data_IF_108416724035
#
_entry.id   IF_108416724035
#
_cell.length_a   1.000
_cell.length_b   1.000
_cell.length_c   1.000
_cell.angle_alpha   90.00
_cell.angle_beta   90.00
_cell.angle_gamma   90.00
#
_symmetry.space_group_name_H-M   'P 1'
#
loop_
_entity.id
_entity.type
_entity.pdbx_description
1 polymer ?
#
# COMPACT_ATOMS: atom_id res chain seq x y z
N UNK A 1 -48.43 29.73 -10.70
CA UNK A 1 -47.40 29.76 -9.81
C UNK A 1 -46.86 28.58 -9.47
N UNK A 2 -45.90 28.04 -9.88
CA UNK A 2 -45.53 26.85 -10.25
C UNK A 2 -44.91 26.77 -8.32
N UNK A 3 -44.79 25.92 -7.62
CA UNK A 3 -44.47 25.48 -6.54
C UNK A 3 -42.92 25.28 -6.31
N UNK A 4 -42.11 26.29 -5.51
CA UNK A 4 -41.04 25.55 -5.63
C UNK A 4 -39.92 24.51 -6.00
N UNK A 5 -40.58 23.27 -5.05
CA UNK A 5 -40.11 22.27 -5.56
C UNK A 5 -39.76 21.89 -7.22
N UNK A 6 -40.89 22.65 -7.74
CA UNK A 6 -40.60 22.23 -9.25
C UNK A 6 -40.25 23.03 -10.14
N UNK A 7 -39.41 24.36 -9.61
CA UNK A 7 -38.39 25.17 -10.17
C UNK A 7 -37.56 24.48 -9.98
N UNK A 8 -36.79 24.28 -8.48
CA UNK A 8 -35.72 23.65 -8.12
C UNK A 8 -35.61 22.45 -9.13
N UNK A 9 -36.72 21.16 -9.73
CA UNK A 9 -35.81 20.53 -10.19
C UNK A 9 -35.98 20.47 -11.54
N UNK A 10 -36.60 21.94 -12.10
CA UNK A 10 -36.24 21.99 -13.68
C UNK A 10 -34.89 22.64 -14.26
N UNK A 11 -34.91 23.31 -13.28
CA UNK A 11 -33.20 24.35 -13.08
C UNK A 11 -32.27 22.77 -13.01
N UNK A 12 -32.34 21.60 -12.01
CA UNK A 12 -31.34 20.52 -11.65
C UNK A 12 -31.12 20.07 -13.64
N UNK A 13 -32.58 19.65 -13.85
CA UNK A 13 -32.95 18.62 -15.24
C UNK A 13 -31.90 20.02 -16.13
N UNK A 14 -32.44 21.08 -16.28
CA UNK A 14 -32.00 22.09 -17.08
C UNK A 14 -29.96 21.70 -16.96
N UNK A 15 -29.62 22.26 -15.95
CA UNK A 15 -28.23 21.84 -15.48
C UNK A 15 -27.72 20.49 -15.88
N UNK A 16 -28.34 19.48 -15.91
CA UNK A 16 -27.85 18.40 -16.15
C UNK A 16 -27.79 18.24 -18.04
N UNK A 17 -28.88 19.05 -18.29
CA UNK A 17 -28.76 18.79 -19.90
C UNK A 17 -27.27 19.52 -20.55
N UNK A 18 -26.98 21.10 -19.77
CA UNK A 18 -26.00 21.77 -19.72
C UNK A 18 -24.97 21.30 -19.60
N UNK A 19 -24.94 20.18 -18.74
CA UNK A 19 -23.50 19.70 -18.58
C UNK A 19 -23.21 18.45 -19.62
N UNK A 20 -24.15 17.80 -20.43
CA UNK A 20 -23.98 16.79 -21.08
C UNK A 20 -23.47 17.43 -22.63
N UNK A 21 -24.11 18.80 -22.98
CA UNK A 21 -23.77 19.49 -23.78
C UNK A 21 -22.49 20.28 -23.61
N UNK A 22 -21.70 19.69 -22.83
CA UNK A 22 -20.50 20.56 -22.22
C UNK A 22 -20.33 21.95 -21.89
N UNK A 23 -21.72 23.08 -21.74
CA UNK A 23 -21.86 24.01 -21.72
C UNK A 23 -21.44 24.49 -20.37
N UNK A 24 -20.24 24.91 -20.06
CA UNK A 24 -20.15 25.15 -18.24
C UNK A 24 -20.97 26.58 -17.79
N UNK A 25 -21.60 27.41 -18.75
CA UNK A 25 -22.29 28.66 -18.14
C UNK A 25 -23.42 28.65 -18.00
N UNK A 26 -24.11 27.85 -19.05
CA UNK A 26 -25.70 27.52 -19.04
C UNK A 26 -25.85 26.66 -17.75
N UNK A 27 -24.98 25.61 -17.50
CA UNK A 27 -24.89 24.70 -16.17
C UNK A 27 -24.98 25.49 -14.75
N UNK A 28 -23.74 26.12 -14.60
CA UNK A 28 -23.92 27.21 -13.49
C UNK A 28 -24.85 28.14 -13.30
N UNK A 29 -25.61 28.70 -14.34
CA UNK A 29 -26.48 29.47 -14.07
C UNK A 29 -27.89 28.80 -13.50
N UNK A 30 -28.02 27.69 -14.13
CA UNK A 30 -29.01 26.96 -13.60
C UNK A 30 -28.82 26.22 -12.52
N UNK A 31 -27.50 25.98 -11.69
CA UNK A 31 -27.70 25.18 -10.69
C UNK A 31 -27.84 26.19 -8.96
N UNK A 32 -26.83 27.42 -9.79
CA UNK A 32 -26.86 28.46 -8.85
C UNK A 32 -28.68 29.21 -9.04
N UNK A 33 -29.33 29.48 -9.95
CA UNK A 33 -30.84 29.09 -9.38
C UNK A 33 -31.65 28.59 -8.96
N UNK A 34 -31.13 27.12 -8.82
CA UNK A 34 -31.70 25.97 -8.16
C UNK A 34 -31.05 25.88 -6.85
N UNK A 35 -29.94 26.47 -6.12
CA UNK A 35 -29.77 26.34 -4.64
C UNK A 35 -29.95 27.34 -4.26
N UNK A 36 -30.51 28.93 -4.58
CA UNK A 36 -31.30 30.25 -4.06
C UNK A 36 -32.67 29.55 -3.87
N UNK A 37 -32.98 29.04 -4.73
CA UNK A 37 -34.61 28.55 -4.54
C UNK A 37 -34.49 27.40 -3.15
N UNK A 38 -33.60 26.79 -3.09
CA UNK A 38 -33.44 25.29 -2.28
C UNK A 38 -33.26 26.39 -0.78
N UNK A 39 -32.47 27.45 -0.57
CA UNK A 39 -32.56 28.27 0.52
C UNK A 39 -33.57 29.05 0.72
N UNK A 40 -34.90 28.63 0.68
CA UNK A 40 -35.90 29.32 1.30
C UNK A 40 -36.34 28.56 2.33
N UNK A 41 -37.72 29.60 2.87
CA UNK A 41 -38.35 29.11 4.31
C UNK A 41 -38.95 27.36 4.02
N UNK A 42 -38.78 26.87 3.16
CA UNK A 42 -39.72 25.55 2.88
C UNK A 42 -38.19 24.60 2.99
N UNK A 43 -37.25 24.58 3.21
CA UNK A 43 -35.92 24.38 3.35
C UNK A 43 -35.98 22.54 3.80
N UNK A 44 -36.38 22.55 4.52
CA UNK A 44 -37.44 20.66 5.60
C UNK A 44 -37.83 19.77 4.43
N UNK A 45 -38.90 20.52 3.41
CA UNK A 45 -39.46 19.52 2.22
C UNK A 45 -38.28 19.62 1.36
N UNK A 46 -37.56 20.32 1.27
CA UNK A 46 -36.36 20.28 -0.23
C UNK A 46 -35.18 19.48 -0.03
N UNK A 47 -35.29 19.09 1.22
CA UNK A 47 -33.43 18.73 1.85
C UNK A 47 -33.16 17.40 1.05
N UNK A 48 -33.86 16.36 0.72
CA UNK A 48 -33.74 15.65 -0.31
C UNK A 48 -33.08 15.64 -1.95
N UNK A 49 -34.23 16.89 -2.64
CA UNK A 49 -34.02 17.40 -3.84
C UNK A 49 -32.78 18.17 -3.89
N UNK A 50 -32.22 19.16 -2.67
CA UNK A 50 -30.85 19.69 -2.59
C UNK A 50 -29.26 18.98 -2.12
N UNK A 51 -29.98 17.69 -1.47
CA UNK A 51 -29.03 16.70 -1.38
C UNK A 51 -28.55 15.97 -2.80
N UNK A 52 -29.60 15.91 -3.89
CA UNK A 52 -29.71 15.29 -5.11
C UNK A 52 -28.87 16.77 -5.87
N UNK A 53 -28.94 17.44 -5.44
CA UNK A 53 -28.23 18.96 -6.08
C UNK A 53 -26.93 18.30 -5.94
N UNK A 54 -26.26 18.64 -4.89
CA UNK A 54 -25.16 18.88 -4.36
C UNK A 54 -24.62 17.75 -5.05
N UNK A 55 -24.77 16.58 -4.84
CA UNK A 55 -24.19 14.91 -5.26
C UNK A 55 -24.19 15.14 -6.91
N UNK A 56 -25.35 16.05 -7.81
CA UNK A 56 -25.01 16.28 -9.12
C UNK A 56 -23.94 17.01 -9.14
N UNK A 57 -23.25 18.11 -8.56
CA UNK A 57 -22.75 18.89 -8.97
C UNK A 57 -21.12 18.44 -8.30
N UNK A 58 -21.01 17.51 -7.24
CA UNK A 58 -19.93 16.72 -6.74
C UNK A 58 -19.75 16.12 -8.22
N UNK A 59 -20.73 15.43 -8.76
CA UNK A 59 -20.24 14.58 -10.00
C UNK A 59 -19.54 15.50 -11.11
N UNK A 60 -20.20 16.31 -11.37
CA UNK A 60 -19.96 17.16 -12.52
C UNK A 60 -18.88 17.72 -11.87
N UNK A 61 -18.25 18.16 -11.26
CA UNK A 61 -16.83 18.81 -10.55
C UNK A 61 -16.05 17.71 -10.89
N UNK A 62 -16.59 16.17 -10.69
CA UNK A 62 -15.29 15.15 -10.80
C UNK A 62 -15.20 14.91 -12.29
N UNK A 63 -16.04 15.03 -12.99
CA UNK A 63 -16.11 14.90 -14.49
C UNK A 63 -15.05 15.90 -15.32
N UNK A 64 -15.39 17.26 -14.58
CA UNK A 64 -14.60 18.37 -14.77
C UNK A 64 -12.89 18.24 -14.43
N UNK A 65 -12.31 16.84 -13.93
CA UNK A 65 -11.21 16.79 -12.74
C UNK A 65 -11.18 18.18 -12.17
N UNK A 66 -12.10 18.92 -11.41
CA UNK A 66 -12.56 19.40 -10.08
C UNK A 66 -12.64 19.14 -8.58
N UNK A 67 -11.51 18.11 -8.37
CA UNK A 67 -11.87 17.28 -7.25
C UNK A 67 -12.06 18.41 -6.33
N UNK A 68 -11.66 18.94 -5.39
CA UNK A 68 -11.54 20.16 -4.72
C UNK A 68 -12.97 20.79 -4.47
N UNK A 69 -13.55 21.25 -5.62
CA UNK A 69 -14.62 21.72 -5.83
C UNK A 69 -15.88 20.75 -5.83
N UNK A 70 -15.40 19.49 -5.92
CA UNK A 70 -16.31 18.24 -5.65
C UNK A 70 -16.76 18.01 -4.16
N UNK A 71 -15.47 18.05 -3.56
CA UNK A 71 -15.41 17.82 -2.22
C UNK A 71 -15.93 19.17 -1.24
N UNK A 72 -16.10 20.08 -1.66
CA UNK A 72 -16.69 21.62 -0.86
C UNK A 72 -17.81 21.15 -1.65
N UNK A 73 -18.98 19.98 -2.56
CA UNK A 73 -20.29 20.29 -2.83
C UNK A 73 -20.72 18.95 -1.56
N UNK A 74 -19.72 18.35 -1.65
CA UNK A 74 -19.72 16.65 -0.64
C UNK A 74 -19.92 17.54 0.72
N UNK A 75 -19.22 18.01 1.10
CA UNK A 75 -19.20 19.25 2.53
C UNK A 75 -20.56 19.77 2.51
N UNK A 76 -21.17 20.16 2.04
CA UNK A 76 -22.31 20.94 1.99
C UNK A 76 -23.90 19.76 2.17
N UNK A 77 -23.48 18.47 2.22
CA UNK A 77 -24.56 17.45 2.42
C UNK A 77 -24.48 17.41 4.07
N UNK A 78 -25.81 17.47 4.50
CA UNK A 78 -26.06 16.72 6.42
C UNK A 78 -25.61 15.54 6.40
N UNK A 79 -24.80 15.24 7.48
CA UNK A 79 -24.31 14.34 7.98
C UNK A 79 -24.82 12.53 7.94
N UNK A 80 -26.41 12.73 7.89
CA UNK A 80 -27.18 11.56 7.51
C UNK A 80 -27.10 11.36 6.10
N UNK A 81 -26.55 11.85 5.41
CA UNK A 81 -26.85 11.92 3.89
C UNK A 81 -25.43 11.86 3.18
N UNK A 82 -24.54 12.32 3.63
CA UNK A 82 -22.77 11.77 3.52
C UNK A 82 -22.39 10.83 3.88
N UNK A 83 -22.94 9.66 4.83
CA UNK A 83 -22.77 8.57 5.11
C UNK A 83 -23.83 7.86 3.71
N UNK A 84 -24.43 8.28 2.79
CA UNK A 84 -25.43 7.41 1.75
C UNK A 84 -24.26 6.52 0.74
N UNK A 85 -23.97 5.25 0.22
CA UNK A 85 -22.93 4.94 -0.71
C UNK A 85 -22.37 5.49 -1.51
N UNK A 86 -23.44 6.30 -2.18
CA UNK A 86 -23.00 7.09 -3.87
C UNK A 86 -22.63 8.51 -2.46
N UNK A 87 -22.42 9.27 -2.01
CA UNK A 87 -22.01 10.15 -1.69
C UNK A 87 -20.72 9.70 -1.04
N UNK A 88 -20.24 8.43 -0.74
CA UNK A 88 -19.46 8.16 -0.18
C UNK A 88 -17.93 7.75 -1.24
N UNK A 89 -18.99 6.82 -2.36
CA UNK A 89 -18.41 6.66 -3.27
C UNK A 89 -17.73 7.83 -4.44
N UNK A 90 -18.38 8.98 -4.20
CA UNK A 90 -17.75 10.44 -4.80
C UNK A 90 -16.54 11.00 -3.94
N UNK A 91 -17.19 10.78 -3.26
CA UNK A 91 -15.83 11.18 -1.41
C UNK A 91 -14.75 10.79 -1.69
N UNK A 92 -14.96 9.37 -2.32
CA UNK A 92 -13.93 8.22 -2.59
C UNK A 92 -13.02 8.52 -3.93
N UNK A 93 -13.64 8.66 -4.28
CA UNK A 93 -13.21 9.34 -6.04
C UNK A 93 -12.31 10.85 -6.05
N UNK A 94 -13.30 11.88 -5.55
CA UNK A 94 -12.57 12.97 -5.04
C UNK A 94 -11.43 13.20 -4.34
N UNK A 95 -11.39 12.49 -2.96
CA UNK A 95 -10.21 12.40 -2.49
C UNK A 95 -9.03 11.95 -2.93
N UNK A 96 -9.37 10.65 -3.84
CA UNK A 96 -7.92 10.22 -4.24
C UNK A 96 -7.43 11.03 -5.11
N UNK A 97 -8.35 11.40 -6.06
CA UNK A 97 -7.70 12.92 -7.10
C UNK A 97 -6.74 13.68 -6.65
N UNK A 98 -7.75 14.06 -5.53
CA UNK A 98 -6.96 15.40 -4.57
C UNK A 98 -5.92 14.87 -3.98
N UNK A 99 -5.38 13.59 -3.34
CA UNK A 99 -4.23 12.90 -2.84
C UNK A 99 -4.55 13.11 -1.34
N UNK A 100 -5.76 12.94 -1.02
CA UNK A 100 -6.23 13.34 0.52
C UNK A 100 -6.05 11.54 0.78
N UNK A 101 -4.92 10.76 1.08
CA UNK A 101 -4.46 9.51 1.12
C UNK A 101 -5.48 8.98 2.62
N UNK A 102 -5.66 9.37 3.80
CA UNK A 102 -5.97 9.39 4.89
C UNK A 102 -7.96 9.55 4.93
N UNK A 103 -8.06 10.46 4.32
CA UNK A 103 -9.32 10.42 4.23
C UNK A 103 -10.18 9.34 3.24
N UNK A 104 -9.55 9.56 1.76
CA UNK A 104 -9.60 8.38 1.02
C UNK A 104 -9.72 6.96 2.04
N UNK A 105 -8.36 6.53 2.21
CA UNK A 105 -8.81 5.44 3.69
C UNK A 105 -9.74 5.45 4.23
N UNK A 106 -10.20 6.43 4.90
CA UNK A 106 -11.13 6.07 5.89
C UNK A 106 -12.49 5.99 5.40
N UNK A 107 -12.79 6.54 4.07
CA UNK A 107 -13.85 6.95 3.23
C UNK A 107 -13.85 5.16 2.70
N UNK A 108 -12.95 4.95 2.06
CA UNK A 108 -12.61 3.16 1.86
C UNK A 108 -13.41 2.17 2.76
N UNK A 109 -12.66 2.20 4.22
CA UNK A 109 -13.65 1.20 5.37
C UNK A 109 -14.65 1.49 5.56
N UNK A 110 -15.67 2.74 5.56
CA UNK A 110 -16.69 3.16 5.52
C UNK A 110 -17.21 2.11 4.59
N UNK A 111 -17.03 2.36 3.38
CA UNK A 111 -17.29 1.41 1.63
C UNK A 111 -17.44 0.32 2.20
N UNK A 112 -16.36 -0.35 2.58
CA UNK A 112 -16.15 -2.01 3.07
C UNK A 112 -17.52 -2.08 3.57
N UNK A 113 -17.46 -1.35 4.91
CA UNK A 113 -18.60 -1.94 6.25
C UNK A 113 -19.74 -1.99 5.86
N UNK A 114 -20.66 -0.87 4.49
CA UNK A 114 -21.50 -0.88 3.99
C UNK A 114 -21.83 -1.80 2.92
N UNK A 115 -20.72 -2.88 2.31
CA UNK A 115 -20.97 -3.55 1.72
C UNK A 115 -20.93 -3.37 0.10
N UNK A 116 -20.09 -2.30 0.10
CA UNK A 116 -20.60 -1.10 -0.88
C UNK A 116 -19.37 -1.85 -2.39
N UNK A 117 -18.53 -2.95 -2.01
CA UNK A 117 -17.40 -3.94 -2.81
C UNK A 117 -17.53 -4.79 -2.28
N UNK A 118 -17.15 -5.95 -3.52
CA UNK A 118 -17.25 -7.16 -2.87
C UNK A 118 -15.47 -6.86 -1.77
N UNK A 119 -15.69 -8.13 -0.75
CA UNK A 119 -14.62 -8.36 0.40
C UNK A 119 -13.03 -8.01 -0.61
N UNK A 120 -12.81 -9.18 -1.74
CA UNK A 120 -11.98 -9.05 -1.94
C UNK A 120 -11.20 -7.32 -3.08
N UNK A 121 -12.18 -7.04 -3.52
CA UNK A 121 -12.61 -5.62 -4.46
C UNK A 121 -11.87 -4.44 -3.02
N UNK A 122 -12.78 -4.44 -2.18
CA UNK A 122 -12.08 -3.61 -0.93
C UNK A 122 -11.07 -3.45 -0.48
N UNK A 123 -10.40 -5.04 0.16
CA UNK A 123 -9.28 -5.29 0.29
C UNK A 123 -7.86 -4.84 -0.32
N UNK A 124 -8.34 -4.76 -1.79
CA UNK A 124 -7.50 -4.49 -2.53
C UNK A 124 -6.97 -3.20 -2.51
N UNK A 125 -8.25 -2.25 -2.70
CA UNK A 125 -8.51 -0.66 -2.62
C UNK A 125 -8.10 -0.44 -1.32
N UNK A 126 -8.33 -0.90 -0.06
CA UNK A 126 -7.40 -0.46 1.20
C UNK A 126 -5.81 -0.87 0.71
N UNK A 127 -6.09 -1.73 0.79
CA UNK A 127 -4.45 -1.93 0.59
C UNK A 127 -3.46 -0.92 -0.33
N UNK A 128 -3.82 -0.15 -1.10
CA UNK A 128 -3.87 0.53 -2.28
C UNK A 128 -3.12 1.67 -1.22
N UNK A 129 -4.66 1.83 -0.77
CA UNK A 129 -4.91 3.49 -0.01
C UNK A 129 -3.51 3.40 1.39
N UNK A 130 -3.51 2.25 1.89
CA UNK A 130 -2.38 2.34 3.09
C UNK A 130 -1.27 2.72 2.66
N UNK A 131 -0.76 2.28 1.50
CA UNK A 131 0.48 2.22 1.04
C UNK A 131 0.85 3.55 0.42
N UNK A 132 -0.32 3.90 -0.34
CA UNK A 132 -0.27 5.67 -0.58
C UNK A 132 -0.13 6.39 1.15
N UNK A 133 -0.65 6.43 1.66
CA UNK A 133 -0.65 6.96 2.48
C UNK A 133 0.96 7.10 3.89
N UNK A 134 1.26 5.28 3.78
CA UNK A 134 2.44 5.65 4.67
C UNK A 134 3.52 6.03 3.11
N UNK A 135 3.03 6.13 1.98
CA UNK A 135 3.96 6.94 1.38
C UNK A 135 4.33 8.84 1.19
N UNK A 136 3.17 9.26 1.94
CA UNK A 136 3.18 10.60 2.44
C UNK A 136 4.33 10.73 3.34
N UNK A 137 4.68 10.04 4.07
CA UNK A 137 5.11 10.22 5.20
C UNK A 137 7.07 10.63 4.89
N UNK A 138 7.51 11.58 5.45
CA UNK A 138 8.71 12.38 4.75
C UNK A 138 9.95 12.02 5.77
N UNK A 139 9.80 11.52 6.82
CA UNK A 139 10.69 10.84 7.86
C UNK A 139 10.14 9.69 8.52
N UNK A 140 10.97 9.08 9.43
CA UNK A 140 10.89 8.01 9.89
C UNK A 140 9.67 8.33 11.13
N UNK A 141 9.68 8.85 11.96
CA UNK A 141 8.94 9.38 12.75
C UNK A 141 7.16 9.56 12.24
N UNK A 142 7.26 9.99 10.90
CA UNK A 142 5.78 10.07 10.43
C UNK A 142 5.65 9.03 10.07
N UNK A 143 6.20 7.91 9.38
CA UNK A 143 5.98 6.98 8.78
C UNK A 143 5.43 5.86 10.33
N UNK A 144 6.22 6.26 10.92
CA UNK A 144 5.37 4.75 12.68
C UNK A 144 4.23 5.54 13.03
N UNK A 145 4.41 6.94 13.05
CA UNK A 145 2.76 7.63 13.22
C UNK A 145 1.68 7.32 12.40
N UNK A 146 1.80 7.17 10.96
CA UNK A 146 0.96 6.84 9.65
C UNK A 146 0.99 5.23 10.12
N UNK A 147 1.56 4.09 10.28
CA UNK A 147 1.55 3.11 10.92
C UNK A 147 0.92 2.44 12.03
N UNK A 148 1.08 3.40 12.79
CA UNK A 148 -0.39 3.17 14.22
C UNK A 148 -1.54 3.46 14.38
N UNK A 149 -1.95 4.70 12.92
CA UNK A 149 -3.36 4.77 12.76
C UNK A 149 -3.89 3.47 11.20
N UNK A 150 -2.97 2.52 11.33
CA UNK A 150 -3.37 1.16 10.88
C UNK A 150 -4.50 0.52 11.40
N UNK A 151 -5.30 0.03 10.85
CA UNK A 151 -6.28 -1.63 11.56
C UNK A 151 -5.33 -2.53 11.55
N UNK A 152 -5.82 -3.47 12.57
CA UNK A 152 -4.51 -4.59 12.71
C UNK A 152 -4.28 -5.56 11.72
N UNK A 153 -5.70 -5.86 10.69
CA UNK A 153 -5.67 -6.64 9.68
C UNK A 153 -4.89 -5.47 8.51
N UNK A 154 -4.92 -4.51 8.46
CA UNK A 154 -3.67 -4.28 7.27
C UNK A 154 -2.87 -4.31 7.95
N UNK A 155 -1.91 -3.61 9.29
CA UNK A 155 -0.60 -4.12 9.61
C UNK A 155 -0.23 -5.75 9.51
N UNK A 156 -1.10 -6.56 9.34
CA UNK A 156 -0.96 -8.07 9.26
C UNK A 156 -0.84 -8.37 7.68
N UNK A 157 -1.08 -7.88 6.27
CA UNK A 157 -0.99 -7.84 5.55
C UNK A 157 0.70 -7.77 4.87
N UNK A 158 1.20 -9.06 4.60
CA UNK A 158 2.29 -9.14 4.03
C UNK A 158 2.85 -8.23 2.70
N UNK A 159 2.23 -7.81 1.68
CA UNK A 159 2.28 -6.68 1.55
C UNK A 159 2.66 -5.16 1.84
N UNK A 160 2.55 -4.51 2.67
CA UNK A 160 1.91 -3.60 3.87
C UNK A 160 3.13 -3.57 4.79
N UNK A 161 3.68 -4.67 5.46
CA UNK A 161 4.58 -4.80 6.08
C UNK A 161 6.00 -4.60 5.19
N UNK A 162 5.98 -5.41 4.08
CA UNK A 162 7.21 -5.33 3.20
C UNK A 162 7.29 -3.66 2.90
N UNK A 163 6.30 -3.36 2.28
CA UNK A 163 6.12 -1.86 1.93
C UNK A 163 6.38 -0.68 2.99
N UNK A 164 6.07 -0.87 3.91
CA UNK A 164 6.26 0.23 5.27
C UNK A 164 7.79 -0.13 5.48
N UNK A 165 8.38 -1.59 5.41
CA UNK A 165 10.09 -1.35 5.99
C UNK A 165 10.87 -0.90 5.04
N UNK A 166 10.48 -1.20 3.85
CA UNK A 166 11.09 -0.80 2.73
C UNK A 166 11.24 0.43 2.37
N UNK A 167 10.21 1.23 2.92
CA UNK A 167 9.95 2.91 2.86
C UNK A 167 10.96 3.44 4.17
N UNK A 168 10.64 2.51 5.22
CA UNK A 168 11.67 2.88 6.83
C UNK A 168 13.35 3.17 6.07
N UNK A 169 13.80 1.62 5.40
CA UNK A 169 14.92 2.01 4.61
C UNK A 169 15.19 3.02 3.51
N UNK A 170 14.17 3.73 3.25
CA UNK A 170 14.84 4.79 1.99
C UNK A 170 14.61 5.86 3.14
N UNK A 171 13.83 5.98 3.87
CA UNK A 171 13.91 6.85 5.06
C UNK A 171 15.25 7.15 5.85
N UNK A 172 16.25 6.39 5.76
CA UNK A 172 17.34 5.99 7.06
C UNK A 172 16.82 5.64 7.90
N UNK A 173 16.17 5.22 7.91
CA UNK A 173 15.77 4.43 9.38
C UNK A 173 16.70 3.23 10.17
N UNK A 174 17.27 3.44 11.02
CA UNK A 174 17.76 2.32 11.73
C UNK A 174 17.00 0.97 12.02
N UNK A 175 17.76 -0.38 11.60
CA UNK A 175 17.59 -1.51 11.25
C UNK A 175 16.87 -1.99 13.05
N UNK A 176 16.99 -1.61 13.69
CA UNK A 176 16.27 -1.56 15.08
C UNK A 176 14.92 -1.21 15.13
N UNK A 177 14.57 -0.27 14.14
CA UNK A 177 13.24 0.37 14.13
C UNK A 177 12.58 -0.77 12.89
N UNK A 178 13.13 -1.48 11.99
CA UNK A 178 12.94 -1.89 10.84
C UNK A 178 12.19 -3.35 11.67
N UNK A 179 13.20 -4.17 12.23
CA UNK A 179 13.09 -5.59 12.95
C UNK A 179 11.60 -5.78 13.53
N UNK A 180 11.40 -5.10 14.41
CA UNK A 180 10.13 -5.25 15.02
C UNK A 180 8.58 -5.33 14.13
N UNK A 181 8.80 -4.90 12.91
CA UNK A 181 8.09 -4.66 12.01
C UNK A 181 7.59 -6.25 10.79
N UNK A 182 8.88 -6.63 11.06
CA UNK A 182 9.41 -7.81 10.00
C UNK A 182 9.30 -9.32 10.92
N UNK A 183 9.90 -8.92 12.40
CA UNK A 183 9.71 -10.23 13.07
C UNK A 183 8.07 -11.31 13.21
N UNK A 184 6.78 -10.15 13.51
CA UNK A 184 5.89 -10.91 13.22
C UNK A 184 5.45 -11.43 11.99
N UNK A 185 5.93 -11.08 10.87
CA UNK A 185 5.84 -11.36 9.41
C UNK A 185 6.69 -12.66 9.22
N UNK A 186 7.71 -12.60 9.91
CA UNK A 186 8.77 -13.81 9.80
C UNK A 186 8.18 -15.53 10.47
N UNK A 187 7.50 -14.74 11.91
CA UNK A 187 7.05 -16.24 12.53
C UNK A 187 5.73 -16.39 12.16
N UNK A 188 4.65 -15.83 11.44
CA UNK A 188 3.56 -16.13 10.21
C UNK A 188 4.17 -17.27 9.58
N UNK A 189 5.05 -16.68 8.48
CA UNK A 189 5.59 -17.03 7.34
C UNK A 189 6.42 -18.93 7.93
N UNK A 190 7.24 -19.16 8.93
CA UNK A 190 7.32 -20.32 9.57
C UNK A 190 6.49 -21.15 10.62
N UNK A 191 5.07 -20.47 10.85
CA UNK A 191 4.23 -21.10 11.57
C UNK A 191 3.36 -21.75 10.57
N UNK A 192 3.12 -21.08 9.71
CA UNK A 192 1.77 -21.12 9.11
C UNK A 192 2.30 -20.97 7.02
N UNK A 193 3.02 -21.70 6.85
CA UNK A 193 3.78 -22.27 5.72
C UNK A 193 2.74 -22.18 4.33
N UNK A 194 1.70 -22.79 4.12
CA UNK A 194 0.87 -22.90 3.28
C UNK A 194 -0.05 -21.76 3.31
N UNK A 195 0.11 -20.58 4.24
CA UNK A 195 -0.61 -19.02 4.44
C UNK A 195 0.36 -18.54 3.61
N UNK A 196 1.42 -18.71 2.99
CA UNK A 196 2.49 -17.61 2.20
C UNK A 196 3.35 -18.24 0.73
N UNK A 197 2.62 -17.47 -0.50
CA UNK A 197 2.74 -17.75 -1.90
C UNK A 197 4.86 -17.91 -2.16
N UNK A 198 5.02 -18.72 -2.66
CA UNK A 198 6.33 -18.61 -3.04
C UNK A 198 7.01 -16.89 -2.87
N UNK A 199 6.17 -16.66 -4.05
CA UNK A 199 6.66 -14.95 -4.39
C UNK A 199 6.80 -14.46 -3.00
N UNK A 200 6.02 -14.62 -2.11
CA UNK A 200 6.02 -13.86 -0.57
C UNK A 200 7.06 -14.34 0.24
N UNK A 201 7.13 -15.28 0.06
CA UNK A 201 8.27 -15.92 0.72
C UNK A 201 9.83 -15.44 0.37
N UNK A 202 9.64 -14.73 -1.07
CA UNK A 202 11.22 -14.17 -1.27
C UNK A 202 11.16 -13.07 -1.15
N UNK A 203 10.29 -12.45 -1.40
CA UNK A 203 10.32 -11.17 -0.77
C UNK A 203 10.60 -11.01 0.48
N UNK A 204 9.93 -11.29 1.68
CA UNK A 204 10.54 -11.42 3.28
C UNK A 204 11.24 -11.70 3.50
N UNK A 205 12.06 -12.61 2.79
CA UNK A 205 13.41 -13.07 2.50
C UNK A 205 14.73 -12.26 2.42
N UNK A 206 14.49 -11.76 1.51
CA UNK A 206 15.22 -10.80 0.85
C UNK A 206 15.45 -9.31 1.66
N UNK A 207 13.81 -9.00 2.29
CA UNK A 207 14.39 -7.78 3.12
C UNK A 207 14.54 -8.36 4.59
N UNK A 208 14.72 -9.56 5.12
CA UNK A 208 14.92 -9.83 6.50
C UNK A 208 16.33 -9.90 6.33
N UNK A 209 17.11 -10.38 4.86
CA UNK A 209 18.72 -10.68 4.32
C UNK A 209 18.97 -9.24 4.39
N UNK A 210 18.83 -8.04 4.03
CA UNK A 210 19.33 -6.91 4.33
C UNK A 210 19.47 -6.33 5.50
N UNK A 211 17.78 -6.16 6.00
CA UNK A 211 17.97 -5.87 7.83
C UNK A 211 18.36 -6.35 8.74
N UNK A 212 18.92 -7.76 8.30
CA UNK A 212 19.37 -8.89 9.63
C UNK A 212 21.56 -8.58 9.34
N UNK A 213 21.91 -7.83 8.05
CA UNK A 213 22.95 -7.34 7.97
C UNK A 213 23.48 -6.29 8.37
N UNK A 214 22.36 -4.91 8.76
CA UNK A 214 22.32 -3.95 9.44
C UNK A 214 22.38 -3.69 10.63
N UNK A 215 22.05 -4.93 11.70
CA UNK A 215 21.83 -4.92 12.74
C UNK A 215 23.23 -6.06 13.43
N UNK A 216 23.63 -5.53 14.67
CA UNK A 216 25.27 -5.98 15.58
C UNK A 216 24.35 -8.01 15.25
N UNK A 217 25.08 -9.14 15.09
CA UNK A 217 25.02 -9.80 14.99
C UNK A 217 24.49 -10.94 15.77
N UNK A 218 23.08 -11.37 15.89
CA UNK A 218 22.59 -12.13 16.76
C UNK A 218 22.20 -13.55 17.12
N UNK A 219 22.21 -14.57 17.75
CA UNK A 219 22.50 -15.83 17.57
C UNK A 219 21.12 -16.11 18.18
N UNK A 220 20.60 -15.69 18.68
CA UNK A 220 19.02 -15.93 18.41
C UNK A 220 17.63 -15.81 17.31
N UNK A 221 18.29 -15.12 16.34
CA UNK A 221 18.05 -14.67 14.69
C UNK A 221 18.70 -16.27 14.19
N UNK A 222 20.25 -16.30 14.31
CA UNK A 222 20.57 -17.30 13.66
C UNK A 222 20.23 -19.11 14.34
N UNK A 223 19.65 -18.98 15.25
CA UNK A 223 18.76 -20.45 15.68
C UNK A 223 17.59 -20.71 15.44
N UNK A 224 16.79 -19.52 15.17
CA UNK A 224 15.33 -19.45 14.05
C UNK A 224 15.37 -19.50 12.69
N UNK A 225 16.72 -19.44 11.75
CA UNK A 225 16.73 -19.45 10.78
C UNK A 225 16.93 -21.01 10.68
N UNK A 226 18.28 -21.18 11.64
CA UNK A 226 18.66 -22.77 11.31
C UNK A 226 17.61 -23.78 11.27
N UNK A 227 16.43 -23.46 12.66
CA UNK A 227 15.40 -24.20 13.03
C UNK A 227 14.24 -24.17 11.76
N UNK A 228 13.95 -23.17 11.62
CA UNK A 228 13.22 -23.38 10.14
C UNK A 228 13.58 -23.98 8.96
N UNK A 229 15.10 -23.84 8.58
CA UNK A 229 15.58 -24.60 7.60
C UNK A 229 15.67 -26.15 7.40
N UNK A 230 16.16 -26.63 8.51
CA UNK A 230 15.81 -27.57 9.30
C UNK A 230 14.08 -28.51 9.38
N UNK A 231 13.14 -27.70 9.28
CA UNK A 231 11.76 -27.87 9.38
C UNK A 231 11.58 -27.72 7.99
N UNK A 232 11.85 -27.22 7.12
CA UNK A 232 11.46 -26.84 5.64
C UNK A 232 12.80 -27.05 4.45
N UNK A 233 13.63 -28.13 4.50
CA UNK A 233 14.67 -28.51 3.76
C UNK A 233 14.70 -27.82 2.26
N UNK A 234 13.45 -28.01 1.73
CA UNK A 234 12.95 -27.91 0.34
C UNK A 234 13.03 -25.84 0.04
N UNK A 235 12.97 -25.09 1.41
CA UNK A 235 12.73 -23.85 0.95
C UNK A 235 14.28 -23.22 0.76
N UNK A 236 15.03 -23.62 -0.50
CA UNK A 236 16.17 -22.47 -1.11
C UNK A 236 16.51 -21.58 -0.18
N UNK A 237 15.36 -20.57 -0.21
CA UNK A 237 15.10 -19.05 0.29
C UNK A 237 15.64 -19.59 2.46
N UNK A 238 15.32 -20.13 2.54
CA UNK A 238 16.08 -19.78 4.12
C UNK A 238 17.47 -20.18 4.26
N UNK A 239 18.06 -21.30 3.10
CA UNK A 239 19.61 -21.84 3.30
C UNK A 239 20.19 -20.75 2.19
N UNK A 240 19.78 -19.59 1.90
CA UNK A 240 20.66 -18.77 1.44
C UNK A 240 20.37 -17.64 2.47
N UNK A 241 19.34 -17.64 3.66
CA UNK A 241 19.35 -16.60 4.66
C UNK A 241 20.13 -17.53 5.88
N UNK A 242 20.66 -18.39 5.52
CA UNK A 242 21.43 -18.88 6.66
C UNK A 242 22.37 -18.52 6.23
N UNK A 243 23.38 -18.71 5.30
CA UNK A 243 24.39 -18.29 4.60
C UNK A 243 24.58 -16.90 4.80
N UNK A 244 23.65 -16.07 4.38
CA UNK A 244 23.62 -14.68 4.55
C UNK A 244 24.41 -14.02 6.11
N UNK A 245 22.96 -14.71 7.10
CA UNK A 245 23.62 -14.59 8.35
C UNK A 245 25.08 -15.27 9.28
N UNK A 246 25.05 -16.10 8.08
CA UNK A 246 26.39 -16.93 8.41
C UNK A 246 27.91 -15.66 8.39
N UNK A 247 27.73 -15.54 7.15
CA UNK A 247 28.50 -14.58 6.66
C UNK A 247 28.39 -13.14 7.87
N UNK A 248 27.17 -12.66 7.87
CA UNK A 248 27.60 -11.93 9.11
C UNK A 248 28.18 -11.77 10.32
N UNK A 249 27.93 -13.02 10.72
CA UNK A 249 28.86 -13.59 12.01
C UNK A 249 30.07 -14.53 11.98
N UNK A 250 30.41 -13.76 10.13
CA UNK A 250 32.23 -14.34 10.54
C UNK A 250 32.39 -15.99 10.21
N UNK A 251 31.35 -16.28 10.21
CA UNK A 251 31.41 -18.04 10.27
C UNK A 251 31.69 -18.91 8.81
N UNK A 252 32.39 -17.55 8.45
CA UNK A 252 32.92 -18.09 6.93
C UNK A 252 32.93 -19.38 5.99
N UNK A 253 33.19 -20.49 6.41
CA UNK A 253 33.35 -21.84 6.36
C UNK A 253 31.47 -22.34 6.18
N UNK A 254 30.54 -22.50 7.17
CA UNK A 254 29.16 -22.45 7.24
C UNK A 254 28.49 -21.36 6.11
N UNK A 255 28.91 -20.53 6.09
CA UNK A 255 28.69 -19.05 4.63
C UNK A 255 28.74 -20.30 3.69
N UNK A 256 29.99 -20.21 3.08
CA UNK A 256 30.23 -20.89 1.79
C UNK A 256 29.69 -21.92 1.69
N UNK A 257 29.09 -22.75 2.64
CA UNK A 257 28.59 -24.56 1.92
C UNK A 257 27.26 -24.01 1.58
N UNK A 258 26.30 -23.22 2.54
CA UNK A 258 25.48 -22.72 2.40
C UNK A 258 24.64 -21.74 1.16
N UNK A 259 25.77 -21.24 0.79
CA UNK A 259 25.27 -20.35 -0.15
C UNK A 259 25.78 -21.27 -1.82
N UNK A 260 26.90 -21.96 -1.59
CA UNK A 260 27.48 -22.41 -2.91
C UNK A 260 26.13 -23.77 -2.72
N UNK A 261 25.48 -23.84 -2.11
CA UNK A 261 24.17 -25.00 -2.39
C UNK A 261 23.22 -24.10 -2.47
N UNK A 262 22.69 -22.96 -2.27
CA UNK A 262 21.84 -22.23 -2.25
C UNK A 262 21.31 -22.02 -4.14
N UNK A 263 22.34 -21.02 -4.17
CA UNK A 263 22.46 -19.95 -5.11
C UNK A 263 22.45 -20.68 -7.07
N UNK A 264 23.19 -21.85 -7.06
CA UNK A 264 22.05 -22.25 -7.97
C UNK A 264 21.06 -22.86 -8.24
N UNK A 265 20.39 -23.00 -7.24
CA UNK A 265 18.88 -23.44 -6.83
C UNK A 265 17.66 -22.21 -7.16
N UNK A 266 18.38 -20.99 -6.69
CA UNK A 266 17.69 -19.74 -6.43
C UNK A 266 16.67 -19.61 -7.37
N UNK A 267 15.36 -19.66 -7.57
CA UNK A 267 15.17 -19.21 -8.55
C UNK A 267 14.47 -17.61 -9.26
N UNK A 268 14.89 -16.53 -7.61
CA UNK A 268 14.78 -14.91 -7.85
C UNK A 268 16.05 -14.73 -8.25
N UNK A 269 16.12 -14.17 -9.57
CA UNK A 269 17.42 -13.46 -10.00
C UNK A 269 18.02 -12.27 -8.76
N UNK A 270 17.51 -11.49 -8.08
CA UNK A 270 17.81 -10.80 -6.86
C UNK A 270 18.68 -11.54 -5.98
N UNK A 271 17.80 -12.59 -5.26
CA UNK A 271 18.92 -13.74 -4.28
C UNK A 271 19.77 -14.40 -5.15
N UNK A 272 19.69 -14.98 -5.63
CA UNK A 272 20.82 -15.69 -6.58
C UNK A 272 21.59 -15.20 -7.29
N UNK A 273 21.55 -13.32 -7.62
CA UNK A 273 22.94 -12.52 -7.92
C UNK A 273 23.39 -11.95 -6.43
N UNK A 274 22.57 -11.80 -5.24
CA UNK A 274 23.25 -11.53 -3.97
C UNK A 274 24.18 -13.10 -3.20
N UNK A 275 23.28 -14.06 -3.35
CA UNK A 275 24.29 -15.19 -2.88
C UNK A 275 25.79 -15.31 -3.83
N UNK A 276 25.82 -15.18 -4.84
CA UNK A 276 27.04 -15.08 -5.92
C UNK A 276 27.93 -14.21 -5.83
N UNK A 277 27.43 -12.72 -5.26
CA UNK A 277 28.02 -11.67 -4.96
C UNK A 277 28.42 -11.86 -3.37
N UNK A 278 27.87 -12.74 -2.52
CA UNK A 278 28.80 -13.05 -1.28
C UNK A 278 29.43 -13.72 -1.28
N UNK A 279 29.34 -14.98 -2.13
CA UNK A 279 30.61 -16.02 -2.63
C UNK A 279 31.88 -15.46 -3.36
N UNK A 280 31.77 -14.51 -3.66
CA UNK A 280 32.88 -13.88 -4.14
C UNK A 280 33.19 -13.02 -3.40
N UNK A 281 32.71 -12.09 -2.77
CA UNK A 281 33.79 -11.28 -1.30
C UNK A 281 34.22 -12.20 -0.60
N UNK A 282 33.78 -13.53 -0.08
CA UNK A 282 34.00 -14.65 0.99
C UNK A 282 35.64 -15.37 0.12
N UNK A 283 35.22 -15.63 -1.23
CA UNK A 283 36.71 -16.24 -2.22
C UNK A 283 37.97 -14.97 -1.94
N UNK A 284 37.66 -13.83 -2.23
CA UNK A 284 38.58 -12.33 -2.25
C UNK A 284 38.75 -12.66 -0.08
N UNK A 285 38.24 -12.89 0.33
CA UNK A 285 38.72 -12.67 1.63
C UNK A 285 39.30 -14.03 2.09
N UNK A 286 39.36 -15.01 1.32
CA UNK A 286 40.35 -16.38 1.05
C UNK A 286 41.18 -16.18 0.20
N UNK A 287 41.67 -14.97 -0.53
CA UNK A 287 42.58 -15.15 -1.42
C UNK A 287 42.66 -15.81 -2.59
N UNK A 288 41.25 -17.10 -2.61
CA UNK A 288 41.12 -17.33 -3.48
C UNK A 288 41.03 -17.01 -5.14
N UNK A 289 41.65 -16.21 -5.87
CA UNK A 289 40.88 -15.03 -6.82
C UNK A 289 40.65 -15.80 -8.03
N UNK A 290 40.81 -16.91 -7.99
CA UNK A 290 40.26 -17.81 -9.30
C UNK A 290 38.57 -18.07 -9.17
N UNK A 291 38.63 -18.55 -8.22
CA UNK A 291 37.03 -18.51 -7.42
C UNK A 291 36.13 -17.41 -7.47
N UNK A 292 36.78 -16.58 -6.62
CA UNK A 292 36.13 -14.93 -7.03
C UNK A 292 35.98 -14.54 -8.19
N UNK A 293 36.62 -14.68 -9.11
CA UNK A 293 36.58 -14.35 -10.58
C UNK A 293 35.18 -14.84 -11.15
N UNK A 294 35.25 -16.29 -10.86
CA UNK A 294 34.06 -16.97 -11.32
C UNK A 294 32.51 -16.91 -10.77
N UNK A 295 32.44 -16.54 -9.22
CA UNK A 295 31.20 -15.79 -8.71
C UNK A 295 31.26 -14.43 -8.93
N UNK A 296 32.18 -13.48 -9.26
CA UNK A 296 31.18 -12.23 -9.81
C UNK A 296 31.32 -12.70 -11.28
N UNK A 297 31.88 -13.57 -11.60
CA UNK A 297 30.83 -13.86 -13.47
C UNK A 297 29.81 -14.12 -13.30
N UNK A 298 29.20 -15.48 -12.42
CA UNK A 298 28.15 -16.01 -12.35
C UNK A 298 26.66 -14.50 -11.90
N UNK A 299 27.45 -13.71 -11.11
CA UNK A 299 26.86 -12.59 -10.48
C UNK A 299 26.12 -11.58 -11.50
N UNK A 300 27.22 -11.41 -12.52
CA UNK A 300 27.12 -10.20 -13.90
C UNK A 300 26.29 -11.16 -14.14
N UNK A 301 25.77 -12.53 -14.99
CA UNK A 301 24.80 -13.06 -16.27
C UNK A 301 23.50 -13.50 -15.49
N UNK A 302 23.64 -13.16 -13.89
CA UNK A 302 21.98 -13.02 -13.54
C UNK A 302 21.20 -11.89 -14.08
N UNK A 303 20.56 -12.21 -15.25
CA UNK A 303 19.45 -11.43 -15.80
C UNK A 303 18.27 -11.25 -14.39
N UNK A 304 18.36 -9.54 -13.81
CA UNK A 304 17.65 -9.26 -13.22
C UNK A 304 16.27 -8.24 -14.22
N UNK A 305 14.83 -8.89 -14.12
CA UNK A 305 14.10 -8.55 -14.84
C UNK A 305 13.35 -6.91 -14.50
#
# INVERSE_FOLDING_TARGET
>A
KHLPPMQILAHLIAAESAHALRDRELRTNHFDAAIVLGQGPSSGELEETMEAAHLGAARWALSDREPQQALQWLDGIKQGAARRTLALRLRLKATRLNRQHTVALDTARLLKKHGAFSETAANSLIRELVMAHLNDAHDSAQLQTAWGQLEASEREAPEVVLHATQRLHKLGAPATEVMPWLTPLWNRMVQQPDSCAPAMRHRIVLELSRTLLMVPPDADWLASIDRARQTYPRWVELQFLAGMVCWHHALWGKAQQMLEMAAPQLMQAELQRQAWRTLALLAEHKEETARAQIYWKRAAEVVVA
#
